data_IF_079476393653
#
_entry.id   IF_079476393653
#
_cell.length_a   1.000
_cell.length_b   1.000
_cell.length_c   1.000
_cell.angle_alpha   90.00
_cell.angle_beta   90.00
_cell.angle_gamma   90.00
#
_symmetry.space_group_name_H-M   'P 1'
#
loop_
_entity.id
_entity.type
_entity.pdbx_description
1 polymer ?
#
# COMPACT_ATOMS: atom_id res chain seq x y z
N UNK A 1 0.59 12.00 -6.78
CA UNK A 1 1.86 11.52 -6.25
C UNK A 1 3.22 10.74 -7.10
N UNK A 2 2.86 10.41 -8.07
CA UNK A 2 4.05 10.79 -9.08
C UNK A 2 4.96 11.75 -8.94
N UNK A 3 4.30 13.00 -9.47
CA UNK A 3 5.16 14.24 -9.27
C UNK A 3 6.00 14.33 -8.12
N UNK A 4 5.49 14.22 -7.26
CA UNK A 4 5.69 13.91 -5.57
C UNK A 4 7.03 13.02 -5.28
N UNK A 5 7.13 12.04 -6.00
CA UNK A 5 7.52 10.98 -5.88
C UNK A 5 9.18 11.33 -6.56
N UNK A 6 8.45 11.79 -8.28
CA UNK A 6 10.07 12.65 -8.76
C UNK A 6 10.53 13.29 -8.12
N UNK A 7 9.46 14.84 -7.16
CA UNK A 7 10.64 15.85 -7.02
C UNK A 7 11.60 15.13 -6.08
N UNK A 8 10.80 14.10 -4.97
CA UNK A 8 11.46 14.20 -3.81
C UNK A 8 13.24 13.32 -4.24
N UNK A 9 12.67 12.34 -5.89
CA UNK A 9 14.11 12.27 -5.89
C UNK A 9 15.13 12.95 -6.60
N UNK A 10 14.43 13.60 -7.30
CA UNK A 10 15.17 14.99 -7.48
C UNK A 10 15.73 15.98 -6.55
N UNK A 11 15.47 15.64 -5.59
CA UNK A 11 16.13 16.67 -4.24
C UNK A 11 16.92 16.08 -3.39
N UNK A 12 17.24 14.52 -3.88
CA UNK A 12 17.79 13.46 -3.44
C UNK A 12 17.65 12.53 -1.96
N UNK A 13 16.45 12.70 -2.22
CA UNK A 13 15.95 11.72 -1.01
C UNK A 13 15.43 10.38 -1.63
N UNK A 14 15.97 9.42 -0.22
CA UNK A 14 15.98 7.84 -0.87
C UNK A 14 14.49 7.32 -0.47
N UNK A 15 13.55 7.65 0.14
CA UNK A 15 12.74 7.25 0.91
C UNK A 15 11.79 8.42 0.71
N UNK A 16 10.20 8.13 0.24
CA UNK A 16 9.45 9.12 0.85
C UNK A 16 8.02 8.25 1.46
N UNK A 17 7.64 9.09 2.58
CA UNK A 17 6.49 9.19 3.20
C UNK A 17 4.84 9.34 2.42
N UNK A 18 4.21 8.57 2.29
CA UNK A 18 2.78 8.94 1.89
C UNK A 18 2.16 8.86 2.97
N UNK A 19 0.80 9.51 2.65
CA UNK A 19 -0.15 9.67 4.21
C UNK A 19 -1.60 10.73 2.86
N UNK A 20 -2.44 10.20 3.29
CA UNK A 20 -3.94 10.48 2.78
C UNK A 20 -4.03 12.31 3.61
N UNK A 21 -4.50 13.39 2.90
CA UNK A 21 -4.71 14.32 3.79
C UNK A 21 -5.76 14.66 4.58
N UNK A 22 -6.65 13.75 4.24
CA UNK A 22 -8.09 13.73 5.26
C UNK A 22 -8.13 13.73 6.90
N UNK A 23 -6.94 13.56 7.11
CA UNK A 23 -6.81 13.56 8.95
C UNK A 23 -7.07 12.36 9.60
N UNK A 24 -7.20 11.54 9.19
CA UNK A 24 -7.67 10.09 9.35
C UNK A 24 -6.28 9.13 9.50
N UNK A 25 -5.41 9.83 9.12
CA UNK A 25 -3.61 9.38 9.57
C UNK A 25 -2.69 9.76 10.58
N UNK A 26 -2.16 9.11 11.33
CA UNK A 26 -2.08 9.32 12.71
C UNK A 26 -0.18 10.36 12.07
N UNK A 27 -0.20 11.99 11.69
CA UNK A 27 0.58 12.04 11.88
C UNK A 27 2.12 12.13 12.44
N UNK A 28 1.69 11.82 13.95
CA UNK A 28 2.63 11.79 15.31
C UNK A 28 3.33 10.21 15.13
N UNK A 29 2.58 9.50 14.00
CA UNK A 29 3.75 8.84 13.83
C UNK A 29 4.71 9.03 12.99
N UNK A 30 4.69 9.72 12.14
CA UNK A 30 5.69 10.00 10.86
C UNK A 30 7.15 9.43 11.24
N UNK A 31 7.69 9.97 12.50
CA UNK A 31 8.92 9.86 13.18
C UNK A 31 9.24 8.49 13.40
N UNK A 32 8.08 7.52 13.92
CA UNK A 32 8.52 6.19 13.82
C UNK A 32 8.44 5.41 12.83
N UNK A 33 7.89 5.69 11.71
CA UNK A 33 8.02 5.45 10.35
C UNK A 33 8.90 5.51 9.61
N UNK A 34 9.42 6.66 9.56
CA UNK A 34 11.23 6.88 8.85
C UNK A 34 12.38 6.56 9.63
N UNK A 35 11.98 6.38 11.06
CA UNK A 35 13.06 5.92 12.08
C UNK A 35 12.84 3.95 11.63
N UNK A 36 11.84 3.24 11.46
CA UNK A 36 11.84 2.10 10.81
C UNK A 36 12.19 2.21 9.22
N UNK A 37 11.96 2.99 8.54
CA UNK A 37 12.65 2.83 7.37
C UNK A 37 13.83 3.39 7.11
N UNK A 38 14.26 3.65 8.00
CA UNK A 38 16.33 4.07 8.11
C UNK A 38 17.27 2.69 8.69
N UNK A 39 16.47 2.13 9.62
CA UNK A 39 16.43 0.65 10.05
C UNK A 39 16.56 -0.18 9.12
N UNK A 40 15.51 -0.40 8.11
CA UNK A 40 15.67 -1.26 7.00
C UNK A 40 15.00 -0.56 5.67
N UNK A 41 16.30 0.16 5.15
CA UNK A 41 16.42 1.05 3.98
C UNK A 41 15.86 0.37 2.79
N UNK A 42 15.85 -1.51 2.80
CA UNK A 42 15.71 -2.26 1.38
C UNK A 42 14.09 -2.55 1.86
N UNK A 43 13.49 -2.09 2.82
CA UNK A 43 12.06 -2.83 3.18
C UNK A 43 10.87 -1.57 2.85
N UNK A 44 9.80 -1.57 2.10
CA UNK A 44 8.90 -0.88 2.23
C UNK A 44 7.60 -0.66 3.62
N UNK A 45 7.82 0.42 4.51
CA UNK A 45 6.89 0.45 5.48
C UNK A 45 5.78 0.46 5.33
N UNK A 46 4.77 -0.51 5.81
CA UNK A 46 3.32 -0.49 5.46
C UNK A 46 2.39 -0.02 7.09
N UNK A 47 1.76 1.06 6.94
CA UNK A 47 0.85 1.00 7.95
C UNK A 47 0.20 0.14 8.21
N UNK A 48 -0.66 -0.64 9.27
CA UNK A 48 -1.33 -1.54 9.20
C UNK A 48 -2.36 -0.92 10.50
N UNK A 49 -3.60 -0.75 9.98
CA UNK A 49 -4.77 0.00 10.63
C UNK A 49 -4.97 -0.55 11.64
N UNK A 50 -5.22 0.09 12.74
CA UNK A 50 -5.72 -0.60 13.91
C UNK A 50 -7.13 0.56 13.94
N UNK A 51 -8.15 -0.64 14.11
CA UNK A 51 -9.83 0.09 14.10
C UNK A 51 -10.24 0.44 15.81
N UNK A 52 -10.55 1.52 16.21
CA UNK A 52 -11.31 1.64 16.98
C UNK A 52 -13.14 0.67 16.96
N UNK A 53 -13.05 0.44 18.07
CA UNK A 53 -14.64 -0.51 18.22
C UNK A 53 -15.82 -0.01 17.84
N UNK A 54 -15.83 1.25 17.16
CA UNK A 54 -16.94 1.40 16.33
C UNK A 54 -17.34 2.20 14.52
N UNK A 55 -15.96 1.16 14.51
CA UNK A 55 -15.03 1.35 12.51
C UNK A 55 -16.69 0.70 11.93
N UNK A 56 -16.53 1.12 10.97
CA UNK A 56 -17.57 0.37 9.77
C UNK A 56 -17.03 -0.83 9.92
N UNK A 57 -18.15 -1.86 10.29
CA UNK A 57 -17.89 -3.53 9.79
C UNK A 57 -18.14 -3.79 8.23
N UNK A 58 -18.25 -3.08 7.17
CA UNK A 58 -18.41 -3.03 5.80
C UNK A 58 -17.08 -2.61 5.16
N UNK A 59 -16.39 -1.62 5.71
CA UNK A 59 -15.21 -0.89 5.73
C UNK A 59 -14.14 -2.39 5.97
N UNK A 60 -13.81 -2.51 7.49
CA UNK A 60 -13.23 -3.72 7.57
C UNK A 60 -13.17 -5.00 7.01
N UNK A 61 -14.40 -5.41 6.59
CA UNK A 61 -14.58 -6.47 6.03
C UNK A 61 -14.41 -6.75 4.47
N UNK A 62 -14.50 -5.31 3.53
CA UNK A 62 -14.07 -4.76 2.61
C UNK A 62 -12.58 -5.19 2.25
N UNK A 63 -11.96 -4.84 3.28
CA UNK A 63 -9.99 -4.90 3.44
C UNK A 63 -9.92 -6.20 3.41
N UNK A 64 -10.66 -7.07 4.00
CA UNK A 64 -9.59 -8.45 4.07
C UNK A 64 -9.78 -8.82 2.99
N UNK A 65 -10.97 -8.38 2.04
CA UNK A 65 -10.72 -9.05 0.86
C UNK A 65 -9.79 -8.70 -0.10
N UNK A 66 -9.17 -7.81 -0.11
CA UNK A 66 -8.20 -6.82 -1.18
C UNK A 66 -7.29 -7.27 -0.47
N UNK A 67 -6.96 -7.48 0.92
CA UNK A 67 -5.86 -8.03 1.89
C UNK A 67 -5.58 -9.54 1.63
N UNK A 68 -6.52 -10.46 1.05
CA UNK A 68 -6.52 -11.80 0.64
C UNK A 68 -5.90 -11.74 -0.47
N UNK A 69 -6.47 -10.67 -1.64
CA UNK A 69 -5.93 -11.20 -2.97
C UNK A 69 -4.08 -10.63 -2.74
N UNK A 70 -3.78 -9.01 -2.09
CA UNK A 70 -2.56 -8.77 -2.34
C UNK A 70 -1.63 -10.05 -1.61
N UNK A 71 -2.35 -10.94 -0.65
CA UNK A 71 -1.09 -11.69 0.17
C UNK A 71 -1.36 -13.06 -0.75
N UNK A 72 -1.86 -13.54 -1.91
CA UNK A 72 -1.86 -14.13 -2.54
C UNK A 72 -1.27 -14.27 -3.42
N UNK A 73 -1.06 -12.61 -4.42
CA UNK A 73 -0.60 -12.76 -5.34
C UNK A 73 0.92 -11.95 -5.17
N UNK A 74 1.43 -12.14 -3.89
CA UNK A 74 2.27 -11.97 -3.37
C UNK A 74 3.33 -13.61 -2.46
N UNK A 75 2.64 -14.66 -2.48
CA UNK A 75 2.64 -15.82 -1.86
C UNK A 75 2.90 -15.10 -0.45
N UNK A 76 1.69 -14.85 0.30
CA UNK A 76 2.04 -14.27 1.26
C UNK A 76 3.54 -14.57 2.06
N UNK A 77 4.03 -13.08 1.38
CA UNK A 77 5.20 -12.33 1.60
C UNK A 77 4.76 -11.40 3.24
N UNK A 78 3.38 -11.55 3.64
CA UNK A 78 3.21 -10.51 4.80
C UNK A 78 2.32 -9.50 4.67
N UNK A 79 2.36 -9.06 3.63
CA UNK A 79 1.22 -7.94 3.59
C UNK A 79 0.15 -7.53 4.65
N UNK A 80 0.09 -6.61 5.66
CA UNK A 80 -0.73 -6.50 6.72
C UNK A 80 -1.80 -5.77 6.23
N UNK A 81 -1.46 -4.82 5.46
CA UNK A 81 -3.08 -4.03 4.69
C UNK A 81 -2.51 -3.48 3.72
N UNK A 82 -3.25 -3.42 1.96
CA UNK A 82 -2.91 -3.23 1.05
C UNK A 82 -3.29 -2.18 1.04
N UNK A 83 -4.68 -1.44 1.74
CA UNK A 83 -5.48 -0.71 1.35
C UNK A 83 -5.18 0.70 2.42
N UNK A 84 -4.55 0.55 2.97
CA UNK A 84 -4.25 2.18 3.66
C UNK A 84 -2.97 2.95 3.47
N UNK A 85 -3.23 4.04 2.91
CA UNK A 85 -2.16 4.91 2.39
C UNK A 85 -1.10 5.53 3.30
N UNK A 86 -1.01 5.06 4.78
CA UNK A 86 0.09 5.53 5.57
C UNK A 86 0.99 5.32 5.44
N UNK A 87 2.38 5.13 4.60
CA UNK A 87 3.33 4.18 4.32
C UNK A 87 5.08 4.90 4.27
N UNK A 88 6.08 4.35 4.26
CA UNK A 88 6.90 4.81 3.30
C UNK A 88 7.36 3.77 3.05
N UNK A 89 7.70 4.19 1.28
CA UNK A 89 8.44 3.70 0.28
C UNK A 89 10.07 4.11 -0.51
N UNK A 90 10.37 3.22 -0.63
CA UNK A 90 11.79 3.17 -1.22
C UNK A 90 11.34 3.93 -2.77
N UNK A 91 11.61 5.24 -3.06
CA UNK A 91 11.64 6.42 -4.17
C UNK A 91 12.33 5.18 -5.25
N UNK A 92 13.63 4.66 -5.35
CA UNK A 92 13.53 4.14 -6.50
C UNK A 92 12.99 3.08 -6.93
N UNK A 93 12.91 1.72 -6.41
CA UNK A 93 11.94 0.91 -6.69
C UNK A 93 10.80 1.03 -7.04
N UNK A 94 10.08 2.37 -6.74
CA UNK A 94 8.82 2.30 -6.67
C UNK A 94 8.14 3.08 -7.97
N UNK A 95 9.51 4.10 -8.28
CA UNK A 95 9.20 4.77 -9.37
C UNK A 95 9.26 3.92 -10.46
N UNK A 96 10.31 3.11 -10.51
CA UNK A 96 10.63 2.70 -11.54
C UNK A 96 9.14 1.30 -11.93
N UNK A 97 8.33 1.13 -11.03
CA UNK A 97 6.79 0.26 -10.91
C UNK A 97 6.24 1.23 -11.51
N UNK A 98 5.69 2.51 -10.65
CA UNK A 98 5.01 3.53 -11.66
C UNK A 98 5.32 4.10 -13.06
N UNK A 99 6.23 4.28 -13.54
CA UNK A 99 6.89 4.23 -14.87
C UNK A 99 6.49 3.46 -15.61
N UNK A 100 6.68 1.89 -15.27
CA UNK A 100 6.33 0.94 -16.38
C UNK A 100 4.74 0.20 -16.45
N UNK A 101 3.66 1.20 -15.48
CA UNK A 101 2.38 0.76 -15.33
C UNK A 101 1.56 2.35 -14.99
N UNK A 102 0.94 2.15 -16.45
CA UNK A 102 0.05 3.68 -16.31
C UNK A 102 -1.17 4.01 -15.89
N UNK A 103 -1.80 2.14 -14.69
CA UNK A 103 -2.81 2.52 -14.26
C UNK A 103 -2.96 2.25 -12.95
N UNK A 104 -1.98 2.44 -12.37
CA UNK A 104 -1.62 2.96 -11.03
C UNK A 104 -2.02 4.88 -10.29
N UNK A 105 -3.39 4.75 -10.60
CA UNK A 105 -3.85 6.52 -10.63
C UNK A 105 -4.22 6.91 -9.22
N UNK A 106 -5.69 5.64 -8.95
CA UNK A 106 -6.48 6.36 -7.73
C UNK A 106 -6.35 5.11 -6.68
N UNK A 107 -7.26 5.35 -6.24
CA UNK A 107 -7.48 4.09 -5.26
C UNK A 107 -6.81 2.86 -5.31
N UNK A 108 -6.39 2.18 -6.42
CA UNK A 108 -5.56 1.43 -6.86
C UNK A 108 -4.69 1.32 -6.75
N UNK A 109 -4.22 2.26 -6.59
CA UNK A 109 -2.53 2.72 -6.26
C UNK A 109 -1.77 1.91 -5.38
N UNK A 110 -1.83 2.04 -3.89
CA UNK A 110 -1.47 1.16 -3.00
C UNK A 110 -1.36 0.14 -3.01
N UNK A 111 -2.69 -0.70 -3.24
CA UNK A 111 -2.46 -1.93 -3.64
C UNK A 111 -1.54 -2.95 -4.50
N UNK A 112 -1.31 -2.21 -5.97
CA UNK A 112 -0.72 -2.44 -6.98
C UNK A 112 0.89 -1.68 -6.17
N UNK A 113 0.90 -0.57 -5.99
CA UNK A 113 2.25 -0.71 -6.00
C UNK A 113 2.99 -1.57 -4.47
N UNK A 114 1.99 -2.16 -3.90
CA UNK A 114 2.92 -3.01 -2.72
C UNK A 114 2.65 -4.34 -3.63
N UNK A 115 1.70 -4.84 -3.92
CA UNK A 115 2.10 -6.62 -4.79
C UNK A 115 3.54 -6.40 -5.59
N UNK A 116 3.38 -5.00 -6.20
CA UNK A 116 4.09 -5.12 -7.53
C UNK A 116 5.91 -4.88 -6.60
N UNK A 117 6.08 -4.20 -5.75
CA UNK A 117 7.10 -3.85 -4.81
C UNK A 117 7.82 -4.91 -4.34
N UNK A 118 6.81 -6.23 -3.66
CA UNK A 118 7.17 -7.20 -3.03
C UNK A 118 7.16 -8.01 -4.51
N UNK A 119 6.89 -8.71 -5.88
CA UNK A 119 7.60 -8.90 -7.04
C UNK A 119 8.66 -8.37 -7.38
N UNK A 120 8.98 -6.86 -6.95
CA UNK A 120 10.40 -6.94 -7.35
C UNK A 120 11.61 -7.05 -6.30
N UNK A 121 11.18 -7.34 -5.35
CA UNK A 121 12.01 -7.80 -4.10
C UNK A 121 11.76 -6.99 -2.65
N UNK A 122 11.30 -5.73 -2.77
CA UNK A 122 10.85 -4.93 -1.61
C UNK A 122 10.38 -5.42 -0.45
N UNK A 123 10.71 -6.04 0.82
CA UNK A 123 9.96 -6.79 1.78
C UNK A 123 9.58 -5.39 2.60
N UNK A 124 8.00 -5.97 2.76
CA UNK A 124 6.78 -5.46 3.46
C UNK A 124 7.26 -5.34 5.30
N UNK A 125 7.67 -4.29 5.47
CA UNK A 125 7.44 -3.87 7.43
C UNK A 125 6.07 -3.29 7.88
N UNK A 126 5.77 -4.22 8.15
CA UNK A 126 4.04 -3.61 8.94
C UNK A 126 4.34 -2.90 10.19
N UNK A 127 4.04 -1.77 10.61
CA UNK A 127 3.77 -0.94 11.60
C UNK A 127 2.29 -1.09 11.93
N UNK A 128 1.74 -0.80 13.26
CA UNK A 128 0.18 -0.55 13.76
C UNK A 128 0.22 0.68 13.70
N UNK A 129 -0.85 1.43 13.37
CA UNK A 129 -1.44 2.66 12.78
C UNK A 129 -2.67 2.75 13.49
N UNK A 130 -3.13 3.64 13.97
CA UNK A 130 -4.29 3.54 14.77
C UNK A 130 -5.06 4.70 13.21
N UNK A 131 -6.45 4.50 13.04
CA UNK A 131 -7.30 5.24 12.17
C UNK A 131 -8.44 5.53 13.01
N UNK A 132 -7.97 7.26 12.53
CA UNK A 132 -9.35 7.37 13.25
C UNK A 132 -10.69 8.12 11.92
N UNK A 133 -11.42 7.32 12.18
CA UNK A 133 -12.73 7.63 11.46
C UNK A 133 -13.72 8.88 11.90
N UNK A 134 -13.34 10.07 10.95
CA UNK A 134 -13.97 11.13 11.17
C UNK A 134 -15.31 11.34 11.07
N UNK A 135 -16.42 11.55 11.85
CA UNK A 135 -18.17 11.55 11.73
C UNK A 135 -18.31 12.41 10.69
N UNK A 136 -19.45 12.27 10.01
CA UNK A 136 -20.00 13.70 8.99
C UNK A 136 -19.91 14.59 9.57
N UNK A 137 -20.08 15.24 10.84
CA UNK A 137 -19.94 15.99 11.62
C UNK A 137 -19.00 16.44 11.95
N UNK A 138 -18.21 15.82 12.40
CA UNK A 138 -16.56 16.50 12.40
C UNK A 138 -15.91 16.25 10.73
N UNK A 139 -16.68 16.80 9.95
CA UNK A 139 -16.08 17.34 8.73
C UNK A 139 -15.73 15.76 7.54
N UNK A 140 -16.22 14.46 8.46
CA UNK A 140 -15.72 13.26 7.40
C UNK A 140 -16.42 13.18 6.07
N UNK A 141 -15.51 13.31 4.94
CA UNK A 141 -15.91 13.13 3.52
C UNK A 141 -15.46 11.73 2.79
N UNK A 142 -16.17 10.74 2.44
CA UNK A 142 -16.00 9.96 2.18
C UNK A 142 -15.64 10.06 0.55
N UNK A 143 -14.83 10.00 -0.12
CA UNK A 143 -14.63 10.31 -1.83
C UNK A 143 -14.81 9.05 -2.34
N UNK A 144 -14.93 7.42 -1.60
CA UNK A 144 -15.05 6.63 -2.09
C UNK A 144 -16.58 5.69 -2.72
N UNK A 145 -16.41 5.81 -4.17
CA UNK A 145 -17.45 5.46 -4.70
C UNK A 145 -17.69 3.71 -4.86
N UNK A 146 -18.44 3.47 -4.32
CA UNK A 146 -18.57 2.32 -3.84
C UNK A 146 -18.60 0.93 -5.24
N UNK A 147 -19.58 1.72 -6.37
CA UNK A 147 -19.31 0.47 -7.34
C UNK A 147 -18.18 0.64 -8.27
N UNK A 148 -17.87 2.18 -8.81
CA UNK A 148 -16.51 2.25 -9.37
C UNK A 148 -15.79 1.81 -9.02
N UNK A 149 -15.36 2.06 -7.42
CA UNK A 149 -14.08 1.84 -7.10
C UNK A 149 -14.03 0.25 -6.74
N UNK A 150 -14.96 -0.37 -6.62
CA UNK A 150 -14.72 -1.58 -6.37
C UNK A 150 -14.48 -2.48 -7.48
N UNK A 151 -15.32 -1.76 -8.42
CA UNK A 151 -15.15 -2.57 -10.51
C UNK A 151 -13.19 -2.07 -10.46
N UNK A 152 -12.95 -0.83 -10.28
CA UNK A 152 -11.70 -0.63 -10.23
C UNK A 152 -10.58 -1.46 -9.47
N UNK A 153 -10.53 -1.88 -8.62
CA UNK A 153 -9.70 -2.56 -7.59
C UNK A 153 -10.47 -4.04 -8.05
N UNK A 154 -11.43 -4.75 -8.45
CA UNK A 154 -11.49 -6.02 -9.51
C UNK A 154 -10.39 -6.34 -10.28
N UNK A 155 -11.01 -5.50 -11.32
CA UNK A 155 -10.17 -5.23 -12.40
C UNK A 155 -8.39 -5.14 -12.16
N UNK A 156 -8.10 -4.08 -10.87
CA UNK A 156 -6.77 -4.05 -10.49
C UNK A 156 -6.03 -5.13 -10.24
N UNK A 157 -6.74 -6.42 -9.60
CA UNK A 157 -6.87 -7.46 -9.14
C UNK A 157 -6.82 -8.95 -9.79
N UNK A 158 -7.41 -8.71 -11.18
CA UNK A 158 -7.26 -9.87 -12.01
C UNK A 158 -6.13 -9.05 -12.90
N UNK A 159 -5.49 -7.81 -13.02
CA UNK A 159 -4.53 -7.83 -14.30
C UNK A 159 -3.59 -8.44 -13.07
N UNK A 160 -3.57 -8.31 -11.79
CA UNK A 160 -2.18 -8.58 -10.85
C UNK A 160 -2.05 -10.23 -10.87
N UNK A 161 -3.22 -10.80 -11.07
CA UNK A 161 -3.26 -12.03 -10.87
C UNK A 161 -2.92 -13.02 -11.91
N UNK A 162 -3.06 -12.53 -12.99
CA UNK A 162 -2.87 -12.51 -14.35
C UNK A 162 -0.68 -12.70 -13.94
N UNK A 163 -0.70 -11.55 -13.97
CA UNK A 163 0.79 -11.41 -13.81
C UNK A 163 1.21 -11.98 -12.80
N UNK A 164 0.75 -12.16 -11.79
CA UNK A 164 1.43 -13.31 -10.81
C UNK A 164 1.69 -14.57 -10.83
N UNK A 165 0.26 -15.36 -11.77
CA UNK A 165 0.96 -16.17 -12.74
C UNK A 165 1.63 -16.82 -13.40
N UNK A 166 1.98 -15.59 -14.08
CA UNK A 166 3.76 -15.73 -15.37
C UNK A 166 4.62 -15.45 -14.02
N UNK A 167 4.90 -14.87 -12.91
CA UNK A 167 5.77 -14.86 -11.90
C UNK A 167 5.64 -15.73 -11.13
N UNK A 168 5.18 -16.68 -10.85
CA UNK A 168 4.99 -17.99 -9.94
C UNK A 168 5.85 -18.63 -9.79
N UNK A 169 6.79 -19.29 -11.25
CA UNK A 169 7.78 -20.02 -10.74
C UNK A 169 9.07 -19.49 -10.00
N UNK A 170 9.37 -18.13 -10.86
CA UNK A 170 10.22 -17.15 -10.36
C UNK A 170 9.81 -16.89 -8.62
N UNK A 171 8.72 -16.34 -8.36
CA UNK A 171 8.21 -15.84 -6.61
C UNK A 171 8.89 -17.64 -5.74
N UNK A 172 8.30 -18.47 -6.46
CA UNK A 172 8.28 -20.09 -5.89
C UNK A 172 9.97 -20.09 -5.75
N UNK A 173 10.74 -19.87 -6.64
CA UNK A 173 12.25 -20.12 -6.60
C UNK A 173 12.76 -19.57 -5.41
N UNK A 174 12.70 -17.95 -5.51
CA UNK A 174 12.79 -17.29 -4.61
C UNK A 174 12.59 -17.29 -3.11
N UNK A 175 11.21 -17.89 -2.77
CA UNK A 175 10.48 -18.26 -1.65
C UNK A 175 11.72 -19.47 -1.11
N UNK A 176 12.02 -20.56 -1.83
CA UNK A 176 12.38 -21.11 -1.56
C UNK A 176 14.36 -20.97 -1.36
N UNK A 177 14.63 -20.95 -1.79
CA UNK A 177 16.24 -20.15 -1.97
C UNK A 177 16.79 -18.90 -0.95
N UNK A 178 15.93 -18.56 -0.18
CA UNK A 178 15.97 -17.40 0.84
C UNK A 178 15.60 -18.24 2.14
#
# INVERSE_FOLDING_TARGET
MLAGISQARVAGFTHALTMDSDGQHPADLIPAFMAASQDRPEAMVLGKPVFAADAPALRVNGRKVSNGWANLETLWMGVGDSLYGFRVYPIAPLQRIMQANRWMRRFDFDPEAVVRLCWAGVPPLNRDAPVRYLRPDEGGVSHFRYLRDNTLLTWMHARLFLGFLLRLPWLLARKLGG
#
